data_IF_277406157800
#
_entry.id   IF_277406157800
#
_cell.length_a   1.000
_cell.length_b   1.000
_cell.length_c   1.000
_cell.angle_alpha   90.00
_cell.angle_beta   90.00
_cell.angle_gamma   90.00
#
_symmetry.space_group_name_H-M   'P 1'
#
loop_
_entity.id
_entity.type
_entity.pdbx_description
1 polymer ?
#
# COMPACT_ATOMS: atom_id res chain seq x y z
N UNK A 1 -1.35 80.37 10.29
CA UNK A 1 -0.18 79.59 11.37
C UNK A 1 -0.42 77.98 10.76
N UNK A 2 0.70 77.09 9.98
CA UNK A 2 1.31 76.26 9.84
C UNK A 2 0.72 75.09 9.49
N UNK A 3 1.24 74.84 7.76
CA UNK A 3 1.27 73.80 7.50
C UNK A 3 1.75 72.56 8.36
N UNK A 4 1.64 71.48 8.49
CA UNK A 4 2.74 70.27 8.75
C UNK A 4 2.11 68.81 8.31
N UNK A 5 2.84 68.33 8.10
CA UNK A 5 2.90 66.85 6.91
C UNK A 5 2.61 65.73 8.25
N UNK A 6 2.25 64.97 7.81
CA UNK A 6 1.84 63.17 8.23
C UNK A 6 2.10 62.14 6.62
N UNK A 7 3.64 62.05 6.38
CA UNK A 7 3.60 61.08 5.49
C UNK A 7 3.49 59.51 6.25
N UNK A 8 2.34 58.86 5.76
CA UNK A 8 2.10 57.82 6.22
C UNK A 8 2.98 56.48 5.16
N UNK A 9 4.30 56.03 5.19
CA UNK A 9 4.51 54.80 4.82
C UNK A 9 3.78 54.07 4.47
N UNK A 10 3.45 53.57 3.49
CA UNK A 10 2.72 52.58 2.72
C UNK A 10 3.83 51.10 2.65
N UNK A 11 3.91 51.03 3.74
CA UNK A 11 5.12 49.18 3.44
C UNK A 11 4.36 48.67 2.14
N UNK A 12 4.93 48.31 0.86
CA UNK A 12 4.42 47.67 0.26
C UNK A 12 5.54 46.47 0.14
N UNK A 13 4.54 45.09 0.92
CA UNK A 13 4.77 44.32 1.21
C UNK A 13 4.95 43.33 -0.28
N UNK A 14 5.91 42.98 -0.43
CA UNK A 14 6.52 42.55 -1.44
C UNK A 14 5.65 41.14 -1.99
N UNK A 15 4.13 41.30 -1.93
CA UNK A 15 3.43 40.23 -2.46
C UNK A 15 4.29 39.08 -3.79
N UNK A 16 5.28 38.16 -3.54
CA UNK A 16 5.70 37.09 -3.99
C UNK A 16 4.76 36.82 -5.33
N UNK A 17 3.99 37.20 -6.01
CA UNK A 17 3.49 36.52 -7.18
C UNK A 17 4.96 35.52 -7.24
N UNK A 18 4.16 34.38 -6.99
CA UNK A 18 4.70 32.73 -8.00
C UNK A 18 4.62 33.02 -8.93
N UNK A 19 5.75 33.01 -9.45
CA UNK A 19 5.76 32.98 -11.38
C UNK A 19 5.31 31.91 -11.76
N UNK A 20 4.47 32.74 -12.97
CA UNK A 20 3.62 31.40 -14.07
C UNK A 20 4.23 30.06 -14.59
N UNK A 21 5.80 29.94 -14.50
CA UNK A 21 6.33 29.95 -15.00
C UNK A 21 7.82 28.81 -14.33
N UNK A 22 7.21 28.50 -12.93
CA UNK A 22 7.85 27.45 -12.47
C UNK A 22 7.40 25.74 -13.14
N UNK A 23 8.26 24.77 -12.97
CA UNK A 23 7.71 23.53 -13.35
C UNK A 23 7.57 22.87 -12.26
N UNK A 24 6.44 21.53 -12.60
CA UNK A 24 6.22 21.01 -10.90
C UNK A 24 7.44 19.39 -11.78
N UNK A 25 8.07 19.17 -10.52
CA UNK A 25 9.10 18.41 -10.73
C UNK A 25 8.27 16.88 -9.86
N UNK A 26 7.20 16.88 -9.85
CA UNK A 26 6.21 15.87 -9.23
C UNK A 26 6.03 15.52 -7.88
N UNK A 27 6.90 16.08 -7.01
CA UNK A 27 6.79 16.30 -5.99
C UNK A 27 7.40 17.68 -4.93
N UNK A 28 7.96 18.86 -5.79
CA UNK A 28 8.30 20.30 -5.70
C UNK A 28 8.45 21.07 -6.96
N UNK A 29 8.51 22.42 -6.96
CA UNK A 29 8.84 22.81 -8.00
C UNK A 29 9.83 23.29 -8.50
N UNK A 30 10.68 24.07 -9.63
CA UNK A 30 11.86 24.40 -9.96
C UNK A 30 11.61 25.89 -11.03
N UNK A 31 12.40 26.47 -11.13
CA UNK A 31 12.08 26.96 -11.68
C UNK A 31 12.35 26.71 -13.47
N UNK A 32 13.52 25.20 -13.92
CA UNK A 32 13.36 24.89 -14.48
C UNK A 32 13.34 23.16 -14.64
N UNK A 33 13.26 22.13 -15.79
CA UNK A 33 13.46 21.42 -15.32
C UNK A 33 14.80 20.54 -15.00
N UNK A 34 15.85 21.53 -15.34
CA UNK A 34 17.38 20.82 -15.00
C UNK A 34 17.46 20.75 -13.54
N UNK A 35 16.56 22.04 -12.83
CA UNK A 35 16.89 21.92 -11.50
C UNK A 35 16.48 21.14 -10.91
N UNK A 36 15.19 20.16 -10.93
CA UNK A 36 14.45 19.16 -10.51
C UNK A 36 14.95 18.49 -9.62
N UNK A 37 16.35 18.07 -10.20
CA UNK A 37 17.78 16.99 -9.56
C UNK A 37 18.13 17.61 -8.32
N UNK A 38 17.60 18.92 -8.12
CA UNK A 38 18.65 19.62 -6.26
C UNK A 38 17.37 20.56 -6.04
N UNK A 39 17.58 20.43 -3.95
CA UNK A 39 17.02 20.87 -3.66
C UNK A 39 17.35 22.41 -3.62
N UNK A 40 16.42 22.93 -2.61
CA UNK A 40 16.69 24.62 -2.13
C UNK A 40 18.22 25.16 -1.84
N UNK A 41 19.11 24.40 -1.44
CA UNK A 41 20.65 24.41 -1.51
C UNK A 41 21.40 24.32 -2.31
N UNK A 42 20.73 23.87 -3.34
CA UNK A 42 21.59 23.60 -4.57
C UNK A 42 22.43 22.14 -4.45
N UNK A 43 21.74 20.50 -3.69
CA UNK A 43 22.30 19.61 -3.51
C UNK A 43 21.39 18.92 -4.50
N UNK A 44 22.28 17.88 -4.99
CA UNK A 44 21.88 17.04 -5.98
C UNK A 44 21.36 15.59 -5.28
N UNK A 45 20.19 15.29 -5.41
CA UNK A 45 19.37 14.69 -5.20
C UNK A 45 18.87 13.37 -5.82
N UNK A 46 19.63 13.41 -7.08
CA UNK A 46 19.42 12.24 -8.11
C UNK A 46 17.96 12.28 -9.44
N UNK A 47 18.29 11.46 -10.05
CA UNK A 47 17.45 11.63 -10.67
C UNK A 47 15.63 11.36 -10.57
N UNK A 48 15.67 10.71 -9.43
CA UNK A 48 14.82 10.42 -8.99
C UNK A 48 13.59 11.68 -8.53
N UNK A 49 14.53 12.53 -8.34
CA UNK A 49 13.48 14.20 -8.18
C UNK A 49 12.78 14.62 -9.55
N UNK A 50 13.52 14.20 -10.63
CA UNK A 50 13.32 14.53 -12.28
C UNK A 50 11.64 13.95 -12.46
N UNK A 51 10.25 14.49 -12.25
CA UNK A 51 9.02 13.90 -12.73
C UNK A 51 8.23 14.91 -12.82
N UNK A 52 6.33 14.68 -12.96
CA UNK A 52 5.95 15.71 -13.28
C UNK A 52 5.71 16.28 -15.27
N UNK A 53 6.09 17.81 -14.85
CA UNK A 53 6.79 17.99 -16.30
C UNK A 53 7.84 17.62 -16.79
N UNK A 54 8.94 16.92 -15.80
CA UNK A 54 10.07 17.29 -16.29
C UNK A 54 10.42 15.53 -16.38
N UNK A 55 11.00 14.58 -16.80
CA UNK A 55 11.72 13.46 -17.34
C UNK A 55 13.27 13.77 -17.88
N UNK A 56 13.73 12.26 -17.00
CA UNK A 56 15.30 12.08 -16.74
C UNK A 56 15.44 11.44 -18.14
N UNK A 57 16.40 12.33 -18.80
CA UNK A 57 17.33 11.66 -19.86
C UNK A 57 18.82 11.18 -19.65
N UNK A 58 18.43 9.70 -19.44
CA UNK A 58 19.51 9.00 -19.35
C UNK A 58 20.79 8.65 -20.10
N UNK A 59 20.58 9.38 -21.06
CA UNK A 59 21.83 9.56 -22.22
C UNK A 59 22.44 11.07 -21.91
N UNK A 60 22.19 11.89 -21.67
CA UNK A 60 22.52 13.02 -21.40
C UNK A 60 22.82 13.45 -19.63
N UNK A 61 22.65 12.31 -18.92
CA UNK A 61 21.70 12.41 -17.69
C UNK A 61 21.43 13.69 -16.92
N UNK A 62 21.02 14.17 -17.97
CA UNK A 62 19.90 15.39 -17.35
C UNK A 62 18.43 14.97 -17.22
N UNK A 63 17.96 16.14 -16.40
CA UNK A 63 16.08 16.37 -16.04
C UNK A 63 15.93 17.39 -16.92
N UNK A 64 14.91 16.88 -18.51
CA UNK A 64 14.51 17.34 -19.37
C UNK A 64 12.98 18.20 -19.30
N UNK A 65 12.36 18.81 -19.49
CA UNK A 65 11.02 19.21 -19.85
C UNK A 65 10.67 17.75 -21.18
N UNK A 66 9.51 17.55 -20.51
CA UNK A 66 8.30 16.57 -21.36
C UNK A 66 8.03 17.66 -22.84
N UNK A 67 7.96 16.93 -23.70
CA UNK A 67 7.09 17.26 -24.60
C UNK A 67 5.61 17.30 -24.80
N UNK A 68 5.43 18.40 -25.15
CA UNK A 68 3.93 18.90 -24.94
C UNK A 68 2.84 18.07 -25.58
N UNK A 69 1.89 17.94 -25.07
CA UNK A 69 0.56 16.73 -25.11
C UNK A 69 -0.03 17.60 -25.96
N UNK A 70 -0.24 16.31 -27.28
CA UNK A 70 -1.55 16.82 -28.22
C UNK A 70 -3.15 16.84 -27.74
N UNK A 71 -3.63 17.36 -28.09
CA UNK A 71 -4.91 17.64 -27.68
C UNK A 71 -5.90 17.41 -29.02
N UNK A 72 -7.08 17.35 -29.20
CA UNK A 72 -7.72 17.18 -29.66
C UNK A 72 -8.14 18.53 -30.66
N UNK A 73 -8.03 18.50 -31.89
CA UNK A 73 -8.37 19.94 -32.82
C UNK A 73 -7.36 20.53 -33.65
N UNK A 74 -5.74 20.09 -33.30
CA UNK A 74 -4.80 20.63 -33.50
C UNK A 74 -4.38 21.90 -32.78
N UNK A 75 -4.63 21.89 -31.19
CA UNK A 75 -4.18 22.53 -30.24
C UNK A 75 -2.78 21.48 -29.46
N UNK A 76 -1.96 22.05 -28.76
CA UNK A 76 -0.90 21.15 -27.65
C UNK A 76 -0.94 21.94 -26.56
N UNK A 77 -0.98 21.27 -25.70
CA UNK A 77 -0.51 21.38 -24.29
C UNK A 77 0.05 20.82 -23.29
N UNK A 78 0.82 21.63 -22.33
CA UNK A 78 1.99 21.25 -21.05
C UNK A 78 1.45 19.69 -20.72
N UNK A 79 0.28 19.77 -20.60
CA UNK A 79 -0.63 18.46 -19.91
C UNK A 79 -1.70 18.52 -20.48
N UNK A 80 -2.61 16.84 -20.57
CA UNK A 80 -3.49 16.88 -20.92
C UNK A 80 -4.78 17.53 -19.82
N UNK A 81 -4.81 17.78 -18.74
CA UNK A 81 -5.56 18.30 -18.10
C UNK A 81 -5.99 20.24 -18.50
N UNK A 82 -4.84 20.93 -19.43
CA UNK A 82 -5.15 21.74 -19.82
C UNK A 82 -5.82 21.80 -21.65
N UNK A 83 -5.91 20.60 -22.20
CA UNK A 83 -6.79 20.82 -23.17
C UNK A 83 -7.75 21.42 -23.21
N UNK A 84 -8.21 22.04 -24.32
CA UNK A 84 -9.81 22.32 -24.47
C UNK A 84 -11.28 20.59 -23.90
N UNK A 85 -12.02 21.27 -22.79
CA UNK A 85 -12.85 20.13 -22.43
C UNK A 85 -13.90 19.70 -23.47
N UNK A 86 -14.08 18.52 -23.37
CA UNK A 86 -15.07 17.77 -24.45
C UNK A 86 -14.04 16.82 -25.77
N UNK A 87 -15.35 16.03 -26.13
CA UNK A 87 -14.62 14.94 -26.87
C UNK A 87 -13.61 15.51 -27.72
N UNK A 88 -14.30 16.47 -28.36
CA UNK A 88 -13.40 17.41 -29.77
C UNK A 88 -12.25 18.07 -29.15
N UNK A 89 -11.98 18.28 -27.85
CA UNK A 89 -10.69 19.63 -27.23
C UNK A 89 -9.92 18.14 -26.63
N UNK A 90 -10.44 17.39 -26.81
CA UNK A 90 -9.25 16.32 -25.74
C UNK A 90 -9.77 14.88 -26.47
N UNK A 91 -9.56 14.76 -28.01
CA UNK A 91 -9.09 13.33 -28.52
C UNK A 91 -7.67 13.44 -29.55
N UNK A 92 -6.64 12.98 -28.98
CA UNK A 92 -5.52 12.85 -29.79
C UNK A 92 -4.64 11.47 -29.68
N UNK A 93 -3.42 11.40 -29.94
CA UNK A 93 -2.25 9.89 -29.55
C UNK A 93 -2.29 10.39 -28.00
N UNK A 94 -2.07 11.74 -27.67
CA UNK A 94 -1.32 11.42 -26.39
C UNK A 94 -2.50 12.17 -25.46
N UNK A 95 -3.59 12.72 -25.83
CA UNK A 95 -5.25 12.85 -24.60
C UNK A 95 -6.03 12.14 -25.20
N UNK A 96 -6.99 11.39 -24.43
CA UNK A 96 -8.49 11.28 -24.64
C UNK A 96 -9.29 12.03 -23.47
N UNK A 97 -10.85 12.10 -23.96
CA UNK A 97 -11.77 12.73 -23.39
C UNK A 97 -12.48 11.31 -22.63
N UNK A 98 -12.19 11.51 -21.09
CA UNK A 98 -13.01 10.51 -20.33
C UNK A 98 -14.39 11.06 -19.19
N UNK A 99 -15.64 10.24 -20.29
CA UNK A 99 -16.55 10.68 -19.85
C UNK A 99 -17.55 10.52 -18.78
N UNK A 100 -17.26 9.81 -17.98
CA UNK A 100 -16.79 9.61 -16.43
C UNK A 100 -16.48 10.81 -15.18
N UNK A 101 -15.76 11.18 -15.78
CA UNK A 101 -15.17 12.31 -14.64
C UNK A 101 -15.21 13.69 -15.51
N UNK A 102 -15.40 13.61 -16.89
CA UNK A 102 -15.69 14.99 -17.47
C UNK A 102 -14.26 16.18 -17.77
N UNK A 103 -13.44 14.81 -18.22
CA UNK A 103 -11.91 15.58 -17.81
C UNK A 103 -10.85 14.99 -18.70
N UNK A 104 -10.45 15.77 -19.24
CA UNK A 104 -9.23 15.40 -20.24
C UNK A 104 -7.99 15.57 -19.40
N UNK A 105 -7.86 13.65 -20.33
CA UNK A 105 -6.21 12.96 -19.58
C UNK A 105 -5.22 12.60 -20.71
N UNK A 106 -4.59 11.47 -19.98
CA UNK A 106 -3.60 11.26 -21.26
C UNK A 106 -4.61 10.07 -21.53
N UNK A 107 -3.83 9.61 -22.72
CA UNK A 107 -4.40 8.78 -23.44
C UNK A 107 -3.57 7.09 -22.91
N UNK A 108 -4.66 6.44 -22.61
CA UNK A 108 -3.81 5.09 -21.62
C UNK A 108 -3.22 4.72 -22.84
N UNK A 109 -1.75 4.08 -22.24
CA UNK A 109 -1.03 3.57 -23.03
C UNK A 109 -0.22 2.78 -21.94
N UNK A 110 0.83 1.90 -22.50
CA UNK A 110 1.68 0.75 -21.77
C UNK A 110 2.86 1.78 -20.97
N UNK A 111 2.76 3.36 -21.40
CA UNK A 111 3.59 3.92 -20.92
C UNK A 111 3.20 5.22 -19.82
N UNK A 112 1.80 4.68 -19.27
CA UNK A 112 1.45 5.48 -18.10
C UNK A 112 0.85 4.00 -16.86
N UNK A 113 1.18 4.73 -15.80
CA UNK A 113 1.05 3.77 -14.66
C UNK A 113 -0.17 3.62 -14.50
N UNK A 114 -0.52 1.96 -14.11
CA UNK A 114 -1.25 1.44 -14.28
C UNK A 114 -2.46 2.01 -12.68
N UNK A 115 -3.63 2.03 -13.10
CA UNK A 115 -4.22 2.36 -12.26
C UNK A 115 -4.06 1.32 -10.55
N UNK A 116 -4.19 1.39 -9.75
CA UNK A 116 -4.13 0.76 -8.30
C UNK A 116 -5.49 0.20 -8.30
N UNK A 117 -5.33 -0.98 -7.83
CA UNK A 117 -6.82 -1.72 -7.65
C UNK A 117 -6.92 -1.62 -6.29
N UNK A 118 -8.24 -2.15 -5.36
CA UNK A 118 -8.78 -1.10 -4.34
C UNK A 118 -9.88 -2.70 -3.60
N UNK A 119 -9.69 -3.17 -2.47
CA UNK A 119 -10.64 -4.12 -2.01
C UNK A 119 -11.35 -3.28 -0.40
N UNK A 120 -12.63 -3.08 -0.85
CA UNK A 120 -12.98 -1.93 -0.02
C UNK A 120 -14.23 -2.65 1.42
N UNK A 121 -13.76 -2.91 2.55
CA UNK A 121 -14.32 -4.35 3.29
C UNK A 121 -15.64 -3.43 4.12
N UNK A 122 -16.12 -4.41 4.78
CA UNK A 122 -17.26 -3.67 5.46
C UNK A 122 -16.69 -4.60 6.79
N UNK A 123 -16.56 -3.88 7.83
CA UNK A 123 -16.14 -4.04 9.61
C UNK A 123 -17.43 -4.82 9.88
N UNK A 124 -17.37 -6.24 10.53
CA UNK A 124 -18.12 -6.82 11.01
C UNK A 124 -18.39 -6.75 12.49
N UNK A 125 -17.99 -5.80 12.91
CA UNK A 125 -18.27 -5.01 14.63
C UNK A 125 -17.85 -3.79 14.30
N UNK A 126 -19.08 -3.23 15.95
CA UNK A 126 -18.85 -1.45 16.11
C UNK A 126 -17.60 -1.20 16.46
N UNK A 127 -16.70 -1.67 17.01
CA UNK A 127 -15.44 -1.01 17.64
C UNK A 127 -14.49 -1.91 17.10
N UNK A 128 -14.12 -1.74 16.74
CA UNK A 128 -12.76 -3.44 16.16
C UNK A 128 -10.98 -2.40 16.83
N UNK A 129 -10.78 -3.32 17.66
CA UNK A 129 -9.19 -2.90 18.26
C UNK A 129 -8.15 -3.31 17.04
N UNK A 130 -8.87 -5.01 16.93
CA UNK A 130 -7.67 -5.86 16.26
C UNK A 130 -8.06 -5.91 14.74
N UNK A 131 -7.03 -5.96 13.78
CA UNK A 131 -7.45 -6.29 12.37
C UNK A 131 -6.08 -7.02 12.06
N UNK A 132 -6.50 -8.79 12.03
CA UNK A 132 -5.71 -9.36 10.97
C UNK A 132 -6.28 -9.38 9.30
N UNK A 133 -5.32 -9.55 8.50
CA UNK A 133 -4.93 -9.88 7.33
C UNK A 133 -4.40 -10.70 6.38
N UNK A 134 -4.44 -11.62 6.00
CA UNK A 134 -3.55 -11.99 4.81
C UNK A 134 -3.50 -11.37 3.43
N UNK A 135 -2.18 -11.54 2.69
CA UNK A 135 -1.69 -11.63 1.18
C UNK A 135 -1.15 -12.60 1.08
N UNK A 136 -1.62 -12.92 -0.42
CA UNK A 136 -1.00 -13.43 -1.40
C UNK A 136 -0.06 -13.02 -2.11
N UNK A 137 0.74 -12.46 -2.61
CA UNK A 137 1.42 -11.85 -3.99
C UNK A 137 1.68 -12.76 -4.94
N UNK A 138 0.72 -12.80 -6.28
CA UNK A 138 0.69 -13.83 -7.08
C UNK A 138 1.29 -13.47 -8.78
N UNK A 139 1.51 -12.33 -8.43
CA UNK A 139 2.29 -11.04 -9.75
C UNK A 139 2.81 -10.13 -9.06
N UNK A 140 4.25 -10.14 -9.28
CA UNK A 140 4.86 -8.41 -9.24
C UNK A 140 5.87 -8.82 -9.77
N UNK A 141 6.68 -7.29 -9.75
CA UNK A 141 7.51 -6.29 -10.21
C UNK A 141 7.83 -4.69 -9.46
N UNK A 142 9.05 -4.46 -9.60
CA UNK A 142 9.38 -3.07 -8.85
C UNK A 142 8.42 -2.03 -9.01
N UNK A 143 8.69 -1.63 -8.03
CA UNK A 143 7.57 -0.64 -7.46
C UNK A 143 6.39 -0.68 -6.87
N UNK A 144 6.13 -2.44 -6.75
CA UNK A 144 5.02 -2.74 -6.33
C UNK A 144 4.62 -2.52 -4.76
N UNK A 145 3.34 -2.31 -4.59
CA UNK A 145 3.05 -2.13 -3.00
C UNK A 145 1.72 -2.75 -3.41
N UNK A 146 1.46 -3.99 -2.21
CA UNK A 146 0.63 -4.68 -1.66
C UNK A 146 0.21 -4.17 -0.45
N UNK A 147 -0.67 -3.33 -0.15
CA UNK A 147 -1.45 -2.42 0.86
C UNK A 147 -2.22 -3.81 1.43
N UNK A 148 -2.26 -4.08 2.70
CA UNK A 148 -2.94 -5.37 3.43
C UNK A 148 -4.06 -4.39 4.10
N UNK A 149 -3.38 -3.70 5.36
CA UNK A 149 -4.37 -2.90 6.36
C UNK A 149 -4.32 -1.61 6.13
N UNK A 150 -5.07 -1.16 5.25
CA UNK A 150 -5.64 0.43 4.63
C UNK A 150 -6.32 0.66 5.81
N UNK A 151 -6.45 1.81 6.48
CA UNK A 151 -7.86 1.92 7.09
C UNK A 151 -7.38 3.80 7.28
N UNK A 152 -8.70 4.62 7.88
CA UNK A 152 -9.18 5.90 8.02
C UNK A 152 -7.58 6.27 8.67
N UNK A 153 -6.87 5.82 9.52
CA UNK A 153 -5.82 6.68 9.92
C UNK A 153 -4.75 6.40 9.01
N UNK A 154 -4.27 5.08 8.77
CA UNK A 154 -3.28 5.01 7.68
C UNK A 154 -3.05 3.39 7.25
N UNK A 155 -2.17 3.28 6.86
CA UNK A 155 -1.85 2.07 6.30
C UNK A 155 -0.61 1.19 6.60
N UNK A 156 -0.98 -0.47 6.31
CA UNK A 156 0.32 -1.07 6.43
C UNK A 156 0.26 -2.25 4.81
N UNK A 157 1.44 -2.73 5.09
CA UNK A 157 1.61 -3.71 4.06
C UNK A 157 3.15 -4.16 3.67
N UNK A 158 2.89 -4.52 1.98
CA UNK A 158 4.47 -5.29 1.57
C UNK A 158 4.81 -4.59 0.31
N UNK A 159 5.51 -3.91 -0.01
CA UNK A 159 6.18 -3.61 -1.51
C UNK A 159 7.52 -4.33 -2.26
N UNK A 160 7.32 -4.77 -2.74
CA UNK A 160 8.47 -4.87 -3.85
C UNK A 160 8.99 -3.93 -4.27
N UNK A 161 10.57 -3.53 -3.71
CA UNK A 161 11.10 -2.22 -3.88
C UNK A 161 11.86 -2.14 -5.15
N UNK A 162 12.65 -3.10 -5.25
CA UNK A 162 12.97 -3.73 -6.33
C UNK A 162 13.90 -5.45 -6.23
N UNK A 163 14.23 -5.73 -7.40
CA UNK A 163 14.56 -7.54 -7.49
C UNK A 163 15.54 -8.05 -6.40
N UNK A 164 16.45 -6.98 -5.16
CA UNK A 164 16.68 -7.11 -3.99
C UNK A 164 16.22 -6.72 -2.68
N UNK A 165 15.38 -6.24 -2.95
CA UNK A 165 14.52 -5.46 -1.89
C UNK A 165 13.34 -5.51 -1.99
N UNK A 166 13.08 -6.73 -0.95
CA UNK A 166 11.06 -6.45 0.08
C UNK A 166 11.03 -5.49 1.13
N UNK A 167 10.06 -4.91 1.01
CA UNK A 167 9.70 -4.06 2.12
C UNK A 167 8.95 -3.95 2.86
N UNK A 168 8.45 -4.10 4.04
CA UNK A 168 7.16 -3.93 5.04
C UNK A 168 7.13 -2.63 5.46
N UNK A 169 6.01 -2.02 5.27
CA UNK A 169 5.62 -0.53 6.32
C UNK A 169 4.43 -0.50 6.63
N UNK A 170 4.54 0.44 7.22
CA UNK A 170 3.56 0.70 8.48
C UNK A 170 3.25 2.13 8.87
N UNK A 171 2.12 3.25 8.21
CA UNK A 171 1.81 4.53 8.45
C UNK A 171 0.92 4.99 9.29
N UNK A 172 0.75 6.17 9.90
CA UNK A 172 -0.30 6.44 10.22
C UNK A 172 -0.04 8.47 9.74
N UNK A 173 -1.05 9.08 9.57
CA UNK A 173 -0.90 10.42 9.14
C UNK A 173 -1.42 11.07 10.65
N UNK A 174 -0.62 12.05 10.38
CA UNK A 174 -1.22 12.96 11.63
C UNK A 174 -2.78 13.89 11.17
N UNK A 175 -3.20 14.07 12.37
CA UNK A 175 -4.87 13.48 12.43
C UNK A 175 -5.35 15.56 12.68
N UNK A 176 -6.61 15.86 13.01
CA UNK A 176 -6.78 17.01 12.74
C UNK A 176 -7.00 18.28 11.16
N UNK A 177 -6.54 17.47 10.62
CA UNK A 177 -6.17 18.00 9.22
C UNK A 177 -4.87 18.97 9.22
N UNK A 178 -3.87 18.25 10.10
CA UNK A 178 -2.47 18.72 9.81
C UNK A 178 -2.01 17.97 8.72
N UNK A 179 -1.05 18.96 8.35
CA UNK A 179 -0.22 19.21 7.11
C UNK A 179 1.17 19.66 6.99
N UNK A 180 2.03 19.35 7.55
CA UNK A 180 2.93 20.22 7.84
C UNK A 180 3.80 20.52 6.66
N UNK A 181 3.33 19.63 5.46
CA UNK A 181 4.07 20.35 3.82
C UNK A 181 3.22 21.72 3.58
N UNK A 182 2.62 22.18 4.04
CA UNK A 182 1.48 23.25 4.01
C UNK A 182 1.54 24.30 4.90
N UNK A 183 1.30 23.37 5.92
CA UNK A 183 0.93 24.55 7.38
C UNK A 183 2.21 23.89 8.67
N UNK A 184 3.29 24.38 8.84
CA UNK A 184 4.32 23.79 9.57
C UNK A 184 3.50 24.20 11.00
N UNK A 185 2.48 25.04 11.09
CA UNK A 185 2.36 24.93 12.72
C UNK A 185 1.07 24.54 12.98
N UNK A 186 1.03 23.19 13.06
CA UNK A 186 0.09 22.20 13.55
C UNK A 186 0.09 22.06 14.79
N UNK A 187 -1.33 21.66 15.64
CA UNK A 187 -1.18 21.56 17.05
C UNK A 187 -0.48 20.38 16.97
N UNK A 188 0.04 20.54 18.35
CA UNK A 188 1.28 19.23 18.78
C UNK A 188 0.35 18.21 18.94
N UNK A 189 -1.13 18.01 19.22
CA UNK A 189 -1.82 17.20 19.79
C UNK A 189 -2.16 15.66 18.31
N UNK A 190 -2.35 17.14 17.03
CA UNK A 190 -2.53 16.48 15.98
C UNK A 190 -1.62 15.88 15.60
N UNK A 191 -0.24 15.90 16.13
CA UNK A 191 1.27 15.07 15.35
C UNK A 191 1.20 13.94 16.01
N UNK A 192 1.56 12.75 15.07
CA UNK A 192 1.57 11.37 15.11
C UNK A 192 3.05 11.65 15.74
N UNK A 193 3.65 10.44 16.54
CA UNK A 193 4.49 10.34 17.46
C UNK A 193 4.84 8.85 17.35
N UNK A 194 6.25 8.38 16.98
CA UNK A 194 6.64 7.00 17.06
C UNK A 194 6.69 6.66 18.40
N UNK A 195 6.10 5.57 19.45
CA UNK A 195 6.12 5.38 20.77
C UNK A 195 7.22 4.23 21.22
N UNK A 196 6.68 3.45 20.03
CA UNK A 196 7.95 2.09 20.05
C UNK A 196 7.96 2.28 18.93
N UNK A 197 9.51 1.63 18.13
CA UNK A 197 9.82 1.47 17.46
C UNK A 197 10.19 -0.13 17.37
N UNK A 198 10.14 -1.08 16.51
CA UNK A 198 10.81 -2.61 16.26
C UNK A 198 12.26 -3.16 16.34
N UNK A 199 12.72 -3.79 16.67
CA UNK A 199 14.22 -4.24 16.38
C UNK A 199 14.33 -4.85 15.06
N UNK A 200 15.47 -3.48 14.70
CA UNK A 200 15.36 -3.79 13.03
C UNK A 200 14.64 -2.88 12.15
N UNK A 201 13.89 -2.21 12.84
CA UNK A 201 12.79 -1.49 12.20
C UNK A 201 13.29 -0.21 11.88
N UNK A 202 13.13 0.68 10.85
CA UNK A 202 13.37 2.34 10.98
C UNK A 202 12.28 3.04 10.75
N UNK A 203 12.01 3.97 12.02
CA UNK A 203 11.16 4.55 12.15
C UNK A 203 11.10 6.51 12.01
N UNK A 204 10.16 7.12 10.89
CA UNK A 204 10.78 8.47 10.84
C UNK A 204 9.14 8.77 10.37
N UNK A 205 9.56 9.95 10.30
CA UNK A 205 8.19 11.41 9.55
C UNK A 205 8.30 10.82 8.23
N UNK A 206 6.99 11.31 7.78
CA UNK A 206 6.83 11.34 5.75
C UNK A 206 6.11 12.51 5.74
N UNK A 207 6.01 12.90 4.33
CA UNK A 207 5.40 14.46 4.37
C UNK A 207 5.44 13.95 2.14
N UNK A 208 4.76 14.59 1.78
CA UNK A 208 4.56 15.22 0.12
C UNK A 208 2.98 14.94 -0.34
N UNK A 209 2.74 13.93 0.60
CA UNK A 209 1.01 13.67 0.69
C UNK A 209 0.30 13.69 1.89
N UNK A 210 0.31 14.57 2.27
CA UNK A 210 0.05 15.01 3.56
C UNK A 210 1.22 14.37 4.70
N UNK A 211 1.18 14.50 6.18
CA UNK A 211 2.09 14.16 6.67
C UNK A 211 2.31 13.20 7.99
N UNK A 212 3.27 12.25 8.53
CA UNK A 212 2.82 11.65 9.55
C UNK A 212 4.66 10.99 10.54
N UNK A 213 3.94 9.55 10.38
CA UNK A 213 4.96 8.83 10.76
C UNK A 213 4.76 7.47 10.25
N UNK A 214 6.14 6.63 10.12
CA UNK A 214 6.07 5.61 9.30
C UNK A 214 6.81 4.48 10.14
N UNK A 215 6.97 3.62 10.11
CA UNK A 215 8.09 2.49 9.88
C UNK A 215 8.46 1.62 8.65
N UNK A 216 9.33 1.14 8.57
CA UNK A 216 10.10 0.46 7.28
C UNK A 216 10.85 -0.67 7.94
N UNK A 217 10.65 -2.19 7.35
CA UNK A 217 11.24 -3.41 7.92
C UNK A 217 12.02 -3.60 6.11
N UNK A 218 13.73 -3.22 6.13
CA UNK A 218 13.68 -3.90 4.75
C UNK A 218 14.12 -5.62 5.22
N UNK A 219 14.00 -6.52 4.03
CA UNK A 219 14.15 -8.12 3.49
C UNK A 219 14.30 -7.99 2.78
N UNK A 220 14.84 -9.20 2.56
CA UNK A 220 14.58 -10.30 0.94
C UNK A 220 13.15 -10.00 0.22
N UNK A 221 13.69 -10.32 -1.15
CA UNK A 221 11.85 -10.35 -1.89
C UNK A 221 11.41 -10.70 -1.74
N UNK A 222 9.41 -10.54 -1.59
CA UNK A 222 8.41 -11.63 -1.31
C UNK A 222 8.25 -12.51 -2.27
N UNK A 223 8.52 -14.08 -1.77
CA UNK A 223 7.70 -15.28 -2.47
C UNK A 223 6.82 -15.19 -3.42
N UNK A 224 6.56 -15.54 -4.38
CA UNK A 224 5.03 -15.82 -4.97
C UNK A 224 4.15 -16.64 -4.43
N UNK A 225 3.01 -16.56 -4.64
CA UNK A 225 2.26 -17.71 -3.83
C UNK A 225 2.69 -18.37 -2.30
N UNK A 226 3.26 -17.10 -1.62
CA UNK A 226 3.49 -17.48 -0.28
C UNK A 226 3.09 -17.01 0.41
N UNK A 227 2.24 -17.22 1.38
CA UNK A 227 1.24 -16.39 2.28
C UNK A 227 1.92 -15.03 3.73
N UNK A 228 1.57 -14.35 3.61
CA UNK A 228 2.17 -13.43 4.29
C UNK A 228 0.80 -12.46 5.53
N UNK A 229 0.97 -12.19 6.97
CA UNK A 229 0.23 -11.87 7.46
C UNK A 229 0.68 -10.65 8.36
N UNK A 230 -0.63 -9.98 8.60
CA UNK A 230 -0.22 -8.58 9.49
C UNK A 230 -1.43 -8.09 10.58
N UNK A 231 -1.08 -7.63 11.63
CA UNK A 231 -2.06 -7.17 12.32
C UNK A 231 -2.11 -5.97 12.55
N UNK A 232 -3.14 -5.19 12.53
CA UNK A 232 -2.99 -3.58 13.30
C UNK A 232 -3.90 -4.10 14.55
N UNK A 233 -3.30 -3.25 15.81
CA UNK A 233 -4.00 -3.21 16.93
C UNK A 233 -4.38 -1.37 17.00
N UNK A 234 -5.31 -1.07 17.59
CA UNK A 234 -6.12 0.24 17.55
C UNK A 234 -6.57 0.00 19.25
N UNK A 235 -5.67 1.48 20.33
CA UNK A 235 -5.87 1.94 21.46
C UNK A 235 -6.14 3.30 22.20
N UNK A 236 -7.52 3.20 22.18
CA UNK A 236 -7.89 4.69 22.89
C UNK A 236 -6.91 4.83 24.56
N UNK A 237 -6.13 5.76 24.60
CA UNK A 237 -5.74 6.43 25.44
C UNK A 237 -6.47 7.71 26.56
N UNK A 238 -7.70 7.68 26.32
CA UNK A 238 -8.26 8.66 26.91
C UNK A 238 -8.23 9.95 26.51
N UNK A 239 -8.84 11.25 26.30
CA UNK A 239 -8.34 12.34 25.94
C UNK A 239 -8.54 12.70 24.73
N UNK A 240 -9.38 11.91 23.88
CA UNK A 240 -8.48 12.47 22.13
C UNK A 240 -7.69 12.04 21.78
N UNK A 241 -7.01 10.99 22.44
CA UNK A 241 -5.68 10.44 22.28
C UNK A 241 -5.56 8.44 21.91
N UNK A 242 -4.90 8.18 20.88
CA UNK A 242 -5.00 6.97 20.43
C UNK A 242 -3.59 6.50 20.14
N UNK A 243 -3.71 5.04 20.50
CA UNK A 243 -2.27 4.37 19.32
C UNK A 243 -2.43 3.47 18.51
N UNK A 244 -2.33 3.27 17.64
CA UNK A 244 -1.67 2.51 16.60
C UNK A 244 -0.76 1.85 16.35
N UNK A 245 -0.81 -0.21 16.50
CA UNK A 245 0.39 -0.87 16.37
C UNK A 245 0.49 -1.56 15.06
N UNK A 246 1.57 -1.71 14.62
CA UNK A 246 1.23 -2.66 13.34
C UNK A 246 2.64 -3.28 13.38
N UNK A 247 2.22 -4.92 13.74
CA UNK A 247 2.24 -6.30 13.65
C UNK A 247 2.65 -7.08 11.97
N UNK A 248 4.13 -7.85 11.75
CA UNK A 248 4.00 -8.18 10.79
C UNK A 248 4.79 -10.26 10.80
N UNK A 249 4.72 -10.31 10.44
CA UNK A 249 4.39 -12.03 11.03
C UNK A 249 5.80 -12.58 9.38
N UNK A 250 7.04 -13.39 10.28
CA UNK A 250 8.09 -13.13 9.55
C UNK A 250 9.07 -14.21 10.16
N UNK A 251 9.52 -15.21 9.46
CA UNK A 251 10.30 -16.15 9.52
C UNK A 251 9.57 -16.61 10.65
N UNK A 252 8.43 -17.38 11.08
CA UNK A 252 7.95 -18.17 11.87
C UNK A 252 7.76 -17.29 13.33
N UNK A 253 7.40 -16.35 13.53
CA UNK A 253 7.86 -15.12 14.25
C UNK A 253 7.19 -13.68 13.86
N UNK A 254 6.01 -13.64 14.79
CA UNK A 254 5.92 -11.50 14.84
C UNK A 254 6.48 -11.05 15.31
N UNK A 255 6.39 -9.83 14.25
CA UNK A 255 7.39 -8.57 14.36
C UNK A 255 6.69 -7.40 15.30
N UNK A 256 6.98 -6.71 15.80
CA UNK A 256 6.87 -5.27 15.86
C UNK A 256 7.18 -4.22 14.66
N UNK A 257 6.11 -3.33 14.11
CA UNK A 257 6.65 -2.46 12.71
C UNK A 257 6.73 -1.74 13.45
N UNK A 258 6.27 -0.80 14.31
CA UNK A 258 5.75 0.68 14.99
C UNK A 258 4.48 0.53 15.93
N UNK A 259 4.56 1.20 17.29
CA UNK A 259 3.92 1.72 17.54
C UNK A 259 3.54 3.46 17.93
N UNK A 260 2.91 4.62 16.64
CA UNK A 260 2.00 5.20 16.77
C UNK A 260 0.84 6.09 17.84
N UNK A 261 1.15 6.82 17.92
CA UNK A 261 0.20 7.94 19.25
C UNK A 261 -0.05 9.02 17.92
N UNK A 262 -1.33 9.26 18.24
CA UNK A 262 -2.18 10.32 17.36
C UNK A 262 -3.53 10.89 17.57
N UNK A 263 -3.91 11.94 17.70
CA UNK A 263 -5.37 12.30 18.05
C UNK A 263 -6.35 11.69 17.66
N UNK A 264 -7.71 11.22 17.92
CA UNK A 264 -8.59 10.59 17.43
C UNK A 264 -9.40 11.57 16.39
N UNK A 265 -10.17 11.31 15.68
CA UNK A 265 -10.64 12.14 14.58
C UNK A 265 -12.04 12.92 15.23
N UNK A 266 -11.97 14.18 14.62
CA UNK A 266 -13.18 15.04 15.61
C UNK A 266 -14.05 14.48 16.43
N UNK A 267 -14.96 13.28 15.59
CA UNK A 267 -15.75 12.34 16.22
C UNK A 267 -15.44 11.30 17.15
N UNK A 268 -13.94 11.52 17.73
CA UNK A 268 -13.55 10.65 18.70
C UNK A 268 -13.77 9.40 18.10
N UNK A 269 -13.46 8.91 16.71
CA UNK A 269 -13.21 7.31 16.50
C UNK A 269 -11.75 7.17 16.99
N UNK A 270 -11.69 5.82 17.58
CA UNK A 270 -10.07 5.43 17.93
C UNK A 270 -10.12 4.05 17.47
N UNK A 271 -11.19 3.28 16.62
CA UNK A 271 -11.48 2.30 16.55
C UNK A 271 -10.75 2.07 14.59
N UNK A 272 -10.71 0.67 14.46
CA UNK A 272 -10.18 0.99 13.02
C UNK A 272 -11.11 0.99 12.24
N UNK A 273 -11.51 1.58 11.38
CA UNK A 273 -12.53 1.99 10.18
C UNK A 273 -12.37 2.36 8.81
N UNK A 274 -12.71 2.26 7.88
CA UNK A 274 -12.87 2.58 6.46
C UNK A 274 -11.74 1.57 6.01
N UNK A 275 -11.88 0.64 6.04
CA UNK A 275 -10.99 -0.54 5.61
C UNK A 275 -10.78 -1.00 4.37
N UNK A 276 -9.09 -1.13 4.09
CA UNK A 276 -9.32 -1.33 2.62
C UNK A 276 -8.25 -1.79 2.26
N UNK A 277 -7.24 -2.67 1.34
CA UNK A 277 -6.29 -3.36 0.62
C UNK A 277 -6.31 -2.66 -0.81
N UNK A 278 -4.98 -2.85 -1.60
CA UNK A 278 -4.44 -2.49 -2.41
C UNK A 278 -3.58 -2.89 -3.12
N UNK A 279 -3.67 -2.91 -5.02
CA UNK A 279 -2.10 -3.25 -5.15
C UNK A 279 -2.11 -2.19 -6.51
N UNK A 280 -0.87 -1.33 -5.79
CA UNK A 280 -0.61 -0.59 -6.48
C UNK A 280 0.68 0.03 -6.90
N UNK A 281 0.66 0.52 -8.44
CA UNK A 281 2.37 0.59 -8.81
C UNK A 281 2.73 1.92 -8.94
N UNK A 282 3.84 2.35 -7.69
CA UNK A 282 4.24 3.82 -7.32
C UNK A 282 4.90 4.44 -8.47
N UNK A 283 5.65 4.03 -9.41
CA UNK A 283 6.57 4.66 -10.46
C UNK A 283 6.27 4.20 -11.49
N UNK A 284 6.46 4.83 -12.96
CA UNK A 284 6.33 4.62 -14.56
C UNK A 284 6.89 3.17 -14.79
N UNK A 285 7.95 3.01 -13.46
CA UNK A 285 8.27 1.49 -13.75
C UNK A 285 7.99 -0.27 -14.46
N UNK A 286 8.05 -0.43 -15.55
CA UNK A 286 6.79 -2.38 -15.82
C UNK A 286 6.03 -1.92 -15.60
N UNK A 287 5.63 -0.65 -16.31
CA UNK A 287 3.78 -0.76 -16.36
C UNK A 287 3.26 -1.79 -17.03
N UNK A 288 3.88 -2.54 -17.99
CA UNK A 288 3.25 -3.82 -18.79
C UNK A 288 3.61 -4.73 -17.92
N UNK A 289 3.79 -4.87 -17.12
CA UNK A 289 4.35 -5.76 -15.89
C UNK A 289 2.94 -6.41 -14.95
N UNK A 290 2.38 -7.61 -14.79
CA UNK A 290 1.18 -8.00 -13.78
C UNK A 290 1.62 -7.65 -12.56
N UNK A 291 0.95 -7.54 -11.85
CA UNK A 291 0.82 -6.90 -10.40
C UNK A 291 -0.45 -7.50 -9.85
N UNK A 292 -0.27 -8.56 -8.80
CA UNK A 292 -1.33 -9.23 -8.84
C UNK A 292 -0.92 -9.81 -6.97
N UNK A 293 -2.79 -9.74 -6.61
CA UNK A 293 -2.39 -10.56 -4.83
C UNK A 293 -3.69 -10.73 -4.62
N UNK A 294 -3.70 -12.24 -4.24
CA UNK A 294 -5.32 -12.28 -3.23
C UNK A 294 -5.21 -11.75 -1.41
N UNK A 295 -6.55 -11.30 -0.87
CA UNK A 295 -6.30 -10.99 -0.01
C UNK A 295 -7.84 -11.84 1.25
N UNK A 296 -7.44 -11.83 2.16
CA UNK A 296 -8.13 -12.47 3.37
C UNK A 296 -8.44 -13.91 2.70
N UNK A 297 -9.44 -14.60 3.19
CA UNK A 297 -10.70 -14.21 4.69
C UNK A 297 -10.17 -13.21 5.43
N UNK A 298 -10.50 -12.50 6.13
CA UNK A 298 -10.06 -11.18 6.89
C UNK A 298 -10.51 -11.32 8.10
N UNK A 299 -10.00 -10.88 9.63
CA UNK A 299 -10.93 -11.32 10.67
C UNK A 299 -10.63 -9.68 11.50
N UNK A 300 -11.72 -9.31 12.51
CA UNK A 300 -11.50 -8.42 13.11
C UNK A 300 -12.25 -8.70 14.59
N UNK A 301 -11.24 -8.00 16.16
CA UNK A 301 -11.90 -8.13 16.95
C UNK A 301 -11.97 -6.85 17.89
N UNK A 302 -13.07 -6.43 18.96
CA UNK A 302 -13.15 -5.35 19.82
C UNK A 302 -11.50 -5.78 20.42
N UNK A 303 -11.51 -4.85 21.74
CA UNK A 303 -10.31 -4.37 22.31
C UNK A 303 -10.04 -5.56 23.15
N UNK A 304 -10.83 -6.27 23.63
CA UNK A 304 -11.05 -7.79 24.50
C UNK A 304 -10.03 -9.37 24.01
N UNK A 305 -10.60 -8.98 22.00
CA UNK A 305 -10.79 -10.19 21.20
C UNK A 305 -10.86 -11.09 21.68
N UNK A 306 -11.58 -11.28 22.38
CA UNK A 306 -12.05 -12.54 23.11
C UNK A 306 -12.82 -13.94 21.83
N UNK A 307 -13.47 -12.83 20.62
CA UNK A 307 -13.68 -13.32 19.19
C UNK A 307 -12.87 -12.69 18.33
N UNK A 308 -12.66 -13.36 17.07
CA UNK A 308 -12.52 -12.93 16.29
C UNK A 308 -13.08 -13.16 15.09
N UNK A 309 -13.81 -12.18 14.26
CA UNK A 309 -14.83 -12.00 13.57
C UNK A 309 -14.47 -12.10 11.94
N UNK A 310 -14.92 -12.73 11.45
CA UNK A 310 -14.70 -13.27 9.85
C UNK A 310 -15.33 -11.63 9.46
N UNK A 311 -14.96 -11.33 8.31
CA UNK A 311 -15.35 -10.05 7.11
C UNK A 311 -15.72 -11.11 5.82
N UNK A 312 -17.16 -10.77 5.80
CA UNK A 312 -17.67 -11.72 4.95
C UNK A 312 -18.15 -11.23 3.87
N UNK A 313 -17.63 -10.01 3.45
CA UNK A 313 -17.79 -9.38 2.02
C UNK A 313 -17.06 -8.14 1.89
N UNK A 314 -16.61 -8.09 0.57
CA UNK A 314 -15.77 -6.80 0.06
C UNK A 314 -16.27 -6.63 -0.82
N UNK A 315 -16.09 -5.16 -1.66
CA UNK A 315 -16.25 -4.80 -2.78
C UNK A 315 -15.11 -4.50 -3.36
N UNK A 316 -14.73 -4.44 -5.24
CA UNK A 316 -13.77 -3.65 -5.67
C UNK A 316 -14.09 -2.50 -6.29
N UNK A 317 -13.14 -1.56 -5.97
CA UNK A 317 -12.81 -0.31 -6.94
C UNK A 317 -11.11 -0.21 -7.58
N UNK A 318 -10.88 0.73 -8.33
CA UNK A 318 -9.73 1.19 -9.05
C UNK A 318 -9.42 2.19 -9.35
N UNK A 319 -8.43 2.85 -9.14
CA UNK A 319 -8.57 4.51 -9.30
C UNK A 319 -8.94 4.38 -10.95
N UNK A 320 -9.19 6.23 -11.29
CA UNK A 320 -9.78 6.72 -12.73
C UNK A 320 -8.67 7.77 -13.49
N UNK A 321 -7.81 7.99 -12.53
CA UNK A 321 -6.90 9.00 -13.09
C UNK A 321 -6.15 8.22 -13.96
N UNK A 322 -4.98 7.28 -13.25
CA UNK A 322 -4.13 5.90 -13.98
C UNK A 322 -4.96 5.23 -15.03
N UNK A 323 -4.01 4.19 -15.78
CA UNK A 323 -4.62 3.33 -16.54
C UNK A 323 -5.21 2.66 -16.13
N UNK A 324 -6.34 2.55 -15.80
CA UNK A 324 -7.20 1.41 -15.80
C UNK A 324 -7.88 0.97 -16.36
N UNK A 325 -7.24 0.49 -17.78
CA UNK A 325 -7.82 -0.67 -18.95
C UNK A 325 -7.53 -1.84 -18.47
N UNK A 326 -6.25 -1.93 -18.12
CA UNK A 326 -5.61 -3.41 -17.03
C UNK A 326 -6.06 -3.66 -16.02
N UNK A 327 -7.26 -3.36 -15.21
CA UNK A 327 -7.40 -4.11 -13.73
C UNK A 327 -8.71 -4.59 -14.07
N UNK A 328 -8.15 -5.68 -12.53
CA UNK A 328 -9.54 -6.88 -12.38
C UNK A 328 -9.16 -6.90 -11.15
N UNK A 329 -10.71 -7.99 -11.23
CA UNK A 329 -10.53 -8.64 -9.29
C UNK A 329 -11.86 -10.23 -9.55
N UNK A 330 -11.37 -11.28 -8.89
CA UNK A 330 -11.66 -12.60 -8.96
C UNK A 330 -11.81 -13.05 -7.77
N UNK A 331 -12.58 -14.29 -7.95
CA UNK A 331 -13.02 -14.77 -7.19
C UNK A 331 -11.78 -16.43 -6.98
N UNK A 332 -10.99 -16.29 -6.26
CA UNK A 332 -10.27 -17.60 -6.22
C UNK A 332 -10.70 -19.09 -6.07
N UNK A 333 -10.06 -20.12 -6.16
CA UNK A 333 -10.15 -21.43 -5.91
C UNK A 333 -10.19 -21.73 -4.34
N UNK A 334 -10.99 -23.02 -3.59
CA UNK A 334 -10.76 -23.49 -2.55
C UNK A 334 -9.56 -23.88 -1.86
N UNK A 335 -8.44 -23.84 -3.01
CA UNK A 335 -7.07 -23.84 -2.22
C UNK A 335 -6.43 -22.50 -1.94
N UNK A 336 -7.17 -21.43 -1.98
CA UNK A 336 -6.35 -20.09 -1.41
C UNK A 336 -7.97 -19.79 -0.54
N UNK A 337 -8.63 -20.67 -0.47
CA UNK A 337 -9.91 -20.50 0.94
C UNK A 337 -10.78 -19.50 0.00
N UNK A 338 -11.13 -19.66 -1.13
CA UNK A 338 -11.68 -18.79 -1.90
C UNK A 338 -11.04 -16.92 -1.44
N UNK A 339 -10.03 -16.72 -1.46
CA UNK A 339 -9.56 -15.43 -1.18
C UNK A 339 -9.59 -14.74 -2.64
N UNK A 340 -9.79 -13.35 -2.30
CA UNK A 340 -10.27 -12.14 -3.39
C UNK A 340 -9.01 -11.54 -4.11
N UNK A 341 -8.52 -11.85 -5.10
CA UNK A 341 -8.03 -11.30 -6.20
C UNK A 341 -8.17 -10.21 -6.08
N UNK A 342 -7.00 -8.95 -6.47
CA UNK A 342 -6.90 -7.98 -7.39
C UNK A 342 -5.88 -8.28 -8.29
N UNK A 343 -5.69 -7.70 -9.73
CA UNK A 343 -4.48 -7.20 -10.48
C UNK A 343 -4.65 -5.61 -11.02
N UNK A 344 -3.40 -5.21 -11.87
CA UNK A 344 -3.22 -4.24 -12.23
C UNK A 344 -2.14 -4.80 -13.34
N UNK A 345 -2.17 -3.62 -14.36
CA UNK A 345 -0.95 -4.20 -15.23
C UNK A 345 -0.92 -4.95 -16.09
N UNK A 346 0.22 -5.82 -16.91
CA UNK A 346 0.27 -6.75 -17.78
C UNK A 346 -1.17 -6.75 -18.88
N UNK A 347 -0.99 -8.06 -18.72
CA UNK A 347 -2.79 -8.87 -19.39
C UNK A 347 -3.90 -8.70 -19.17
N UNK A 348 -3.97 -8.13 -17.46
CA UNK A 348 -5.24 -8.00 -16.83
C UNK A 348 -6.56 -7.71 -18.03
N UNK A 349 -7.40 -8.29 -17.74
CA UNK A 349 -8.77 -8.11 -18.42
C UNK A 349 -10.26 -7.74 -17.42
N UNK A 350 -10.68 -6.60 -17.88
CA UNK A 350 -11.02 -5.99 -17.15
C UNK A 350 -12.78 -6.71 -17.31
N UNK A 351 -12.84 -8.08 -16.51
CA UNK A 351 -13.88 -8.66 -16.57
C UNK A 351 -15.08 -8.35 -15.06
N UNK A 352 -14.68 -7.45 -14.51
CA UNK A 352 -15.00 -7.14 -12.77
C UNK A 352 -15.58 -5.91 -13.16
N UNK A 353 -16.91 -5.16 -12.74
CA UNK A 353 -16.62 -3.34 -12.71
C UNK A 353 -16.41 -3.31 -10.77
N UNK A 354 -16.06 -1.89 -11.43
CA UNK A 354 -15.85 -0.85 -9.71
C UNK A 354 -17.22 -1.25 -9.51
N UNK A 355 -17.24 -1.37 -8.39
CA UNK A 355 -18.67 -1.37 -7.30
C UNK A 355 -18.73 -3.05 -7.17
N UNK A 356 -18.39 -3.90 -7.78
CA UNK A 356 -19.00 -5.00 -8.09
C UNK A 356 -18.60 -6.15 -6.36
N UNK A 357 -19.00 -6.84 -5.80
CA UNK A 357 -19.11 -7.57 -4.69
C UNK A 357 -18.93 -8.89 -4.61
N UNK A 358 -17.61 -9.00 -3.64
CA UNK A 358 -16.99 -10.81 -3.51
C UNK A 358 -17.40 -11.04 -1.86
N UNK A 359 -17.59 -12.40 -2.06
CA UNK A 359 -18.08 -13.07 -0.46
C UNK A 359 -16.61 -13.80 0.08
N UNK A 360 -16.35 -13.77 0.98
CA UNK A 360 -16.12 -14.86 1.50
C UNK A 360 -16.78 -16.24 2.39
N UNK A 361 -17.11 -17.06 2.10
CA UNK A 361 -17.55 -18.55 2.99
C UNK A 361 -16.85 -18.24 4.31
N UNK A 362 -17.45 -19.05 5.69
CA UNK A 362 -17.06 -19.33 6.87
C UNK A 362 -15.98 -19.96 6.74
N UNK A 363 -14.41 -19.31 7.29
CA UNK A 363 -13.22 -20.23 7.58
C UNK A 363 -12.56 -20.51 8.98
N UNK A 364 -12.01 -21.65 9.63
CA UNK A 364 -11.67 -21.46 10.72
C UNK A 364 -10.42 -20.15 10.88
N UNK A 365 -10.23 -19.40 11.53
CA UNK A 365 -8.99 -18.26 11.89
C UNK A 365 -7.52 -19.21 11.47
N UNK A 366 -6.82 -18.32 10.57
CA UNK A 366 -5.91 -19.14 10.28
C UNK A 366 -4.39 -19.52 11.54
N UNK A 367 -3.66 -20.61 11.38
CA UNK A 367 -2.65 -20.59 12.37
C UNK A 367 -1.97 -19.48 12.99
N UNK A 368 -1.88 -18.78 12.15
CA UNK A 368 -0.77 -17.05 12.64
C UNK A 368 -1.55 -16.50 13.46
N UNK A 369 -3.14 -16.31 13.04
CA UNK A 369 -4.15 -15.35 13.84
C UNK A 369 -3.79 -16.05 15.56
N UNK A 370 -4.41 -17.32 15.38
CA UNK A 370 -4.33 -18.33 16.54
C UNK A 370 -3.49 -18.33 17.09
N UNK A 371 -2.09 -17.89 16.85
CA UNK A 371 -0.75 -18.02 17.46
C UNK A 371 -0.61 -15.83 18.07
N UNK A 372 -0.92 -15.67 17.14
CA UNK A 372 -0.87 -13.91 18.05
C UNK A 372 -1.81 -14.23 18.99
N UNK A 373 -2.84 -14.60 18.82
CA UNK A 373 -4.07 -14.04 20.00
C UNK A 373 -3.35 -13.99 21.33
N UNK A 374 -2.61 -15.83 21.63
CA UNK A 374 -2.05 -15.77 22.36
C UNK A 374 -1.42 -14.71 23.64
N UNK A 375 -1.01 -13.45 22.70
CA UNK A 375 -0.01 -12.73 23.04
C UNK A 375 -1.03 -11.40 23.03
N UNK A 376 -2.39 -11.40 23.21
CA UNK A 376 -3.28 -9.83 23.24
C UNK A 376 -2.90 -9.26 24.24
N UNK A 377 -3.62 -10.52 25.72
CA UNK A 377 -3.22 -9.95 27.11
C UNK A 377 -2.08 -8.83 27.08
N UNK A 378 -1.35 -9.82 26.67
CA UNK A 378 0.33 -8.97 27.14
C UNK A 378 0.38 -7.38 26.59
N UNK A 379 -0.11 -7.66 25.24
CA UNK A 379 0.08 -6.64 24.11
C UNK A 379 -0.46 -5.46 24.43
N UNK A 380 -1.75 -5.54 24.87
CA UNK A 380 -2.96 -4.74 25.77
C UNK A 380 -2.15 -3.93 26.75
N UNK A 381 -1.22 -4.50 27.53
CA UNK A 381 -0.71 -4.03 28.93
C UNK A 381 0.94 -3.35 28.45
N UNK A 382 1.55 -4.04 27.60
CA UNK A 382 2.76 -3.35 27.22
C UNK A 382 2.87 -1.89 26.84
N UNK A 383 3.80 -1.39 27.16
CA UNK A 383 3.78 0.21 26.89
C UNK A 383 5.20 0.66 26.06
N UNK A 384 6.12 -0.21 25.84
CA UNK A 384 7.35 -0.13 25.72
C UNK A 384 7.35 -0.72 24.20
N UNK A 385 8.99 -0.74 23.40
CA UNK A 385 9.20 -1.66 22.54
C UNK A 385 9.54 -3.00 22.96
N UNK A 386 10.33 -3.01 24.78
CA UNK A 386 11.40 -4.42 24.95
C UNK A 386 9.70 -5.33 25.34
N UNK A 387 8.85 -3.97 25.80
CA UNK A 387 8.14 -4.73 26.35
C UNK A 387 7.22 -5.55 25.83
N UNK A 388 6.66 -5.11 24.41
CA UNK A 388 5.61 -5.65 23.32
C UNK A 388 6.46 -6.94 22.44
N UNK A 389 8.08 -6.67 22.24
CA UNK A 389 9.04 -7.59 22.19
C UNK A 389 9.32 -8.60 22.64
N UNK A 390 9.03 -8.43 24.11
CA UNK A 390 9.00 -9.31 24.98
C UNK A 390 7.40 -10.56 25.06
N UNK A 391 6.26 -10.08 25.08
CA UNK A 391 5.06 -10.47 24.83
C UNK A 391 5.29 -11.31 23.35
N UNK A 392 5.54 -10.97 22.26
CA UNK A 392 5.67 -11.87 21.01
C UNK A 392 6.72 -12.58 21.17
N UNK A 393 7.66 -12.75 21.87
CA UNK A 393 8.89 -13.79 22.18
C UNK A 393 8.90 -14.74 23.46
N UNK A 394 7.58 -14.62 23.78
CA UNK A 394 7.45 -15.95 24.57
C UNK A 394 6.86 -17.14 23.53
N UNK A 395 7.67 -17.77 23.77
CA UNK A 395 8.01 -19.28 23.53
C UNK A 395 6.77 -19.87 24.52
N UNK A 396 5.93 -20.38 24.14
CA UNK A 396 4.85 -21.24 25.19
C UNK A 396 5.61 -22.45 25.74
N UNK A 397 6.59 -21.68 26.61
CA UNK A 397 7.19 -22.38 27.91
C UNK A 397 6.46 -23.50 28.58
N UNK A 398 6.36 -24.36 28.84
CA UNK A 398 6.04 -25.62 29.32
C UNK A 398 5.73 -25.53 31.21
N UNK A 399 5.85 -24.54 31.47
CA UNK A 399 5.51 -24.28 33.06
C UNK A 399 4.33 -23.78 33.37
N UNK A 400 3.45 -24.88 33.50
CA UNK A 400 2.32 -24.91 34.33
C UNK A 400 2.82 -26.28 35.17
N UNK A 401 2.82 -26.01 36.69
CA UNK A 401 2.94 -27.08 38.12
C UNK A 401 2.16 -27.83 37.79
N UNK A 402 2.09 -29.34 36.78
CA UNK A 402 1.23 -30.14 36.70
C UNK A 402 1.71 -30.98 37.74
N UNK A 403 1.03 -30.99 39.03
CA UNK A 403 0.84 -32.33 40.11
C UNK A 403 0.81 -34.07 38.81
N UNK A 404 1.61 -34.72 38.69
CA UNK A 404 1.71 -36.22 38.84
C UNK A 404 0.06 -36.91 38.31
N UNK A 405 0.51 -38.08 37.48
CA UNK A 405 1.53 -39.14 37.93
C UNK A 405 1.63 -40.01 36.63
N UNK A 406 2.75 -40.62 36.47
CA UNK A 406 2.86 -41.65 35.11
C UNK A 406 2.45 -42.43 34.90
N UNK A 407 2.85 -42.91 33.55
CA UNK A 407 3.03 -44.11 32.51
C UNK A 407 1.64 -44.16 31.55
N UNK A 408 2.32 -44.28 30.27
CA UNK A 408 2.13 -45.10 29.84
C UNK A 408 2.90 -44.95 28.20
N UNK A 409 3.63 -46.13 27.51
CA UNK A 409 4.55 -46.10 26.75
C UNK A 409 4.27 -45.20 25.13
N UNK A 410 6.00 -44.78 24.46
CA UNK A 410 6.03 -44.52 23.32
C UNK A 410 5.76 -45.63 21.71
N UNK A 411 5.24 -45.03 21.08
CA UNK A 411 5.24 -45.49 19.38
C UNK A 411 4.89 -43.73 18.82
N UNK A 412 6.54 -43.61 18.20
CA UNK A 412 6.55 -42.55 17.03
C UNK A 412 6.96 -43.33 16.10
N UNK A 413 5.78 -42.95 14.74
CA UNK A 413 6.53 -42.87 13.55
C UNK A 413 7.16 -41.70 12.55
N UNK A 414 8.39 -41.94 12.29
CA UNK A 414 9.12 -41.06 12.06
C UNK A 414 8.48 -40.53 11.01
N UNK A 415 8.24 -39.17 10.47
CA UNK A 415 7.70 -38.33 8.78
C UNK A 415 9.07 -37.73 8.40
N UNK A 416 9.43 -38.19 6.90
CA UNK A 416 10.32 -37.74 6.29
C UNK A 416 10.00 -36.18 5.69
N UNK A 417 10.79 -35.40 5.10
CA UNK A 417 10.16 -34.29 4.80
C UNK A 417 9.23 -34.13 3.72
N UNK A 418 8.80 -33.12 4.03
CA UNK A 418 7.65 -32.51 2.57
C UNK A 418 8.31 -32.32 1.09
N UNK A 419 7.85 -33.04 0.21
CA UNK A 419 8.89 -32.82 -1.09
C UNK A 419 7.43 -31.75 -1.55
N UNK A 420 7.76 -31.24 -2.47
CA UNK A 420 7.07 -30.29 -3.16
C UNK A 420 5.80 -31.00 -3.85
N UNK A 421 4.75 -30.21 -3.61
CA UNK A 421 2.95 -30.80 -4.02
C UNK A 421 3.46 -30.47 -5.50
N UNK A 422 3.58 -31.53 -6.32
CA UNK A 422 3.17 -31.31 -7.51
C UNK A 422 1.27 -31.35 -7.88
N UNK A 423 1.43 -30.15 -8.95
CA UNK A 423 0.32 -29.54 -9.84
C UNK A 423 -0.97 -30.93 -9.81
N UNK A 424 -1.88 -30.60 -9.09
CA UNK A 424 -2.88 -32.10 -9.16
C UNK A 424 -3.78 -31.27 -10.07
N UNK A 425 -4.41 -31.97 -11.56
CA UNK A 425 -5.22 -31.75 -13.03
C UNK A 425 -6.60 -31.16 -12.56
N UNK A 426 -6.96 -31.47 -11.20
CA UNK A 426 -8.58 -30.86 -10.79
C UNK A 426 -8.84 -29.61 -10.67
N UNK A 427 -7.45 -28.47 -10.54
CA UNK A 427 -7.96 -27.22 -9.71
C UNK A 427 -8.47 -26.42 -10.60
N UNK A 428 -8.23 -26.52 -12.27
CA UNK A 428 -8.92 -25.11 -13.24
C UNK A 428 -8.77 -26.20 -14.46
N UNK A 429 -10.45 -25.78 -14.59
CA UNK A 429 -11.41 -25.56 -15.63
C UNK A 429 -11.98 -24.64 -15.96
N UNK A 430 -11.12 -24.00 -16.77
CA UNK A 430 -12.54 -22.91 -17.86
C UNK A 430 -12.46 -23.43 -19.13
N UNK A 431 -13.82 -23.51 -19.06
CA UNK A 431 -14.83 -24.03 -20.61
C UNK A 431 -14.28 -25.68 -20.63
N UNK A 432 -14.08 -26.45 -19.42
CA UNK A 432 -13.80 -27.87 -19.71
C UNK A 432 -12.73 -28.28 -20.62
N UNK A 433 -11.24 -27.57 -20.95
CA UNK A 433 -10.67 -27.50 -20.85
C UNK A 433 -9.70 -27.95 -19.95
N UNK A 434 -8.38 -28.65 -20.02
CA UNK A 434 -6.89 -28.70 -18.96
C UNK A 434 -5.74 -27.70 -19.29
N UNK A 435 -5.83 -26.74 -18.32
CA UNK A 435 -5.12 -26.06 -18.45
C UNK A 435 -3.51 -25.85 -17.90
N UNK A 436 -3.37 -26.79 -16.79
CA UNK A 436 -2.14 -26.69 -16.10
C UNK A 436 -0.82 -27.39 -17.20
N UNK A 437 -1.28 -28.52 -17.73
CA UNK A 437 -0.27 -29.41 -18.51
C UNK A 437 0.11 -28.29 -19.80
N UNK A 438 -0.50 -27.66 -20.19
CA UNK A 438 -0.62 -26.42 -21.38
C UNK A 438 0.62 -24.81 -20.60
N UNK A 439 0.09 -24.90 -19.56
CA UNK A 439 0.78 -23.95 -18.85
C UNK A 439 2.22 -24.33 -18.60
N UNK A 440 2.36 -25.32 -18.57
CA UNK A 440 3.80 -26.13 -17.68
C UNK A 440 4.39 -26.35 -19.15
N UNK A 441 4.01 -26.76 -20.44
CA UNK A 441 4.53 -27.23 -21.49
C UNK A 441 5.14 -25.81 -22.12
N UNK A 442 4.18 -23.96 -22.22
CA UNK A 442 4.71 -23.12 -22.58
C UNK A 442 5.45 -22.81 -22.19
N UNK A 443 5.62 -23.29 -20.63
CA UNK A 443 6.73 -22.74 -19.60
C UNK A 443 7.95 -23.78 -19.97
N UNK A 444 7.91 -24.70 -20.47
CA UNK A 444 9.56 -25.72 -20.45
C UNK A 444 9.45 -25.44 -21.91
N UNK A 445 8.89 -24.64 -23.19
CA UNK A 445 9.29 -24.33 -24.26
C UNK A 445 9.57 -23.25 -24.41
N UNK A 446 9.56 -22.41 -23.64
CA UNK A 446 10.15 -20.83 -23.38
C UNK A 446 11.42 -20.95 -22.71
N UNK A 447 11.30 -21.94 -21.75
CA UNK A 447 13.10 -22.09 -21.20
C UNK A 447 14.20 -22.92 -22.07
N UNK A 448 13.45 -23.47 -23.12
CA UNK A 448 14.25 -23.97 -23.95
C UNK A 448 14.47 -23.18 -25.20
N UNK A 449 14.27 -22.03 -25.67
CA UNK A 449 13.98 -21.08 -26.01
C UNK A 449 15.77 -20.22 -25.12
N UNK A 450 15.34 -20.08 -23.77
CA UNK A 450 16.92 -18.94 -23.39
C UNK A 450 17.47 -19.62 -23.21
N UNK A 451 17.81 -21.35 -23.14
CA UNK A 451 19.18 -22.10 -23.37
C UNK A 451 19.51 -22.01 -24.68
N UNK A 452 19.15 -21.89 -25.72
CA UNK A 452 19.39 -21.96 -27.23
C UNK A 452 20.35 -20.98 -27.97
N UNK A 453 20.35 -19.74 -27.15
CA UNK A 453 20.93 -18.95 -27.86
C UNK A 453 22.79 -18.72 -26.85
N UNK A 454 23.68 -19.53 -27.34
CA UNK A 454 24.73 -20.03 -27.11
C UNK A 454 25.53 -19.81 -28.40
#
# INVERSE_FOLDING_TARGET
MIFSRYFALISLSSLSFASADDVSCGGHRAPSCEECPYDSSGTYKGSAWCNGQCEWNSSSNKCVAKPGKKCGGVSTAKICADCPSGAAGCGDTDCSWHPFTSLCRDSFSDDVRTASVHLVYDKPISKPAWWFQRVVPTASAPSTYFSTNGHRFGYGGIQEVNSSTGRVIFSLWDQGGCNQDVDPNCNEDDLAKTIACGTGVTCRGFGGEGTGRQSRYDRAPFSLNEEYYFVTQAKYLGNKRMEHTGYFYDNGLWRLLSRIQVSTNNSEEWWISGLYSFVEQWTAVDTTKDRAALFGPSYMADEDATEFYQIKKVRFSHGTLENHERVNAWQAGEDWQQAVGIETGGNAEQNVRRGDTFTYPEYVPYGELTSFRKNIDCLNLAQSRDEIEACLNTNPSTDAPSMLPSDVPSDTPSISPVTARECVDTAFKHNGKKTCTKYLKKKKEAQRIVQGVG
#
